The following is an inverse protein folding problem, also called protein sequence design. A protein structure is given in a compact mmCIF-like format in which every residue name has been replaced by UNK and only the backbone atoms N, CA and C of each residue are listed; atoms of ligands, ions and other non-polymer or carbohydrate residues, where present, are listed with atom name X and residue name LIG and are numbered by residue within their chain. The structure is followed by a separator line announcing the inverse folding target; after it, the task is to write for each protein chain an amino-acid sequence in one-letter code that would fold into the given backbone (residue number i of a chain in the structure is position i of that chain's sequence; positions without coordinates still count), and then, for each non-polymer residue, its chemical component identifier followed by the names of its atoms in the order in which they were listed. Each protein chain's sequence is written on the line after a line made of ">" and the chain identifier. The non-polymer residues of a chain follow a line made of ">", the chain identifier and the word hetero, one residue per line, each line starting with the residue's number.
data_IF_550288366413
#
_entry.id   IF_550288366413
#
_cell.length_a   1.000
_cell.length_b   1.000
_cell.length_c   1.000
_cell.angle_alpha   90.00
_cell.angle_beta   90.00
_cell.angle_gamma   90.00
#
_symmetry.space_group_name_H-M   'P 1'
#
loop_
_entity.id
_entity.type
_entity.pdbx_description
1 polymer ?
#
# COMPACT_ATOMS: atom_id res chain seq x y z
N UNK A 1 -32.78 1.39 4.77
CA UNK A 1 -31.20 1.55 4.32
C UNK A 1 -30.09 1.18 4.66
N UNK A 2 -29.48 -0.03 4.14
CA UNK A 2 -28.67 -1.01 4.64
C UNK A 2 -27.08 -0.25 5.09
N UNK A 3 -26.35 -0.85 5.59
CA UNK A 3 -25.22 0.08 6.13
C UNK A 3 -24.20 0.29 4.34
N UNK A 4 -24.42 -0.84 3.54
CA UNK A 4 -23.71 -0.88 2.30
C UNK A 4 -24.66 1.00 1.60
N UNK A 5 -26.02 0.44 1.80
CA UNK A 5 -26.23 2.09 0.97
C UNK A 5 -25.92 3.75 1.72
N UNK A 6 -25.97 3.14 3.48
CA UNK A 6 -25.44 4.62 4.00
C UNK A 6 -24.05 4.95 3.49
N UNK A 7 -23.34 4.00 3.94
CA UNK A 7 -21.77 4.33 3.02
C UNK A 7 -21.87 4.87 1.72
N UNK A 8 -22.45 3.74 0.64
CA UNK A 8 -22.42 4.56 -0.83
C UNK A 8 -22.93 5.70 -1.11
N UNK A 9 -23.99 6.21 -0.95
CA UNK A 9 -24.71 7.54 -0.60
C UNK A 9 -23.80 8.85 0.03
N UNK A 10 -23.05 8.12 0.78
CA UNK A 10 -22.36 9.73 1.77
C UNK A 10 -21.11 9.23 0.93
N UNK A 11 -20.44 8.37 0.23
CA UNK A 11 -19.30 8.57 -0.25
C UNK A 11 -19.41 8.78 -1.99
N UNK A 12 -20.16 8.54 -2.32
CA UNK A 12 -20.53 9.16 -3.94
C UNK A 12 -20.98 10.57 -3.57
N UNK A 13 -21.77 11.13 -2.72
CA UNK A 13 -21.89 12.54 -2.45
C UNK A 13 -20.53 13.34 -2.16
N UNK A 14 -19.62 12.92 -1.60
CA UNK A 14 -18.05 13.36 -1.58
C UNK A 14 -17.11 13.48 -2.38
N UNK A 15 -17.20 12.32 -3.13
CA UNK A 15 -16.58 12.53 -4.59
C UNK A 15 -15.71 13.89 -5.57
N UNK A 16 -16.62 14.45 -5.63
CA UNK A 16 -16.39 15.51 -6.15
C UNK A 16 -15.29 16.41 -5.12
N UNK A 17 -15.42 16.70 -4.21
CA UNK A 17 -14.44 17.32 -3.24
C UNK A 17 -13.02 16.45 -3.11
N UNK A 18 -12.90 15.44 -3.65
CA UNK A 18 -12.02 14.67 -3.51
C UNK A 18 -10.86 15.35 -5.01
N UNK A 19 -11.41 15.98 -5.91
CA UNK A 19 -11.42 16.23 -7.41
C UNK A 19 -10.74 17.57 -6.94
N UNK A 20 -9.34 18.00 -7.36
CA UNK A 20 -8.78 18.93 -7.21
C UNK A 20 -8.26 19.72 -8.62
N UNK A 21 -8.30 20.68 -9.04
CA UNK A 21 -7.76 21.20 -10.26
C UNK A 21 -5.77 21.68 -9.33
N UNK A 22 -5.34 21.70 -10.81
CA UNK A 22 -3.90 22.16 -10.67
C UNK A 22 -3.77 23.52 -10.39
N UNK A 23 -2.32 23.61 -9.36
CA UNK A 23 -2.01 24.65 -8.68
C UNK A 23 -0.58 24.15 -8.22
N UNK A 24 0.23 25.22 -8.39
CA UNK A 24 1.77 25.90 -8.17
C UNK A 24 2.38 24.49 -9.02
N UNK A 25 3.09 23.28 -8.54
CA UNK A 25 3.82 22.23 -8.40
C UNK A 25 2.98 21.19 -9.02
N UNK A 26 2.15 20.87 -8.66
CA UNK A 26 0.95 20.31 -9.64
C UNK A 26 0.73 20.87 -10.52
N UNK A 27 0.84 20.30 -11.67
CA UNK A 27 0.28 20.73 -12.91
C UNK A 27 -1.33 19.98 -13.48
N UNK A 28 -1.48 19.16 -13.33
CA UNK A 28 -2.21 18.14 -13.73
C UNK A 28 -3.40 18.18 -12.60
N UNK A 29 -4.54 17.84 -12.64
CA UNK A 29 -5.66 17.80 -12.07
C UNK A 29 -5.68 16.41 -11.16
N UNK A 30 -5.68 16.39 -9.80
CA UNK A 30 -5.47 15.08 -9.32
C UNK A 30 -6.59 14.89 -8.37
N UNK A 31 -6.15 13.97 -7.13
CA UNK A 31 -6.94 13.16 -6.21
C UNK A 31 -6.15 13.23 -4.95
N UNK A 32 -7.00 13.89 -3.85
CA UNK A 32 -6.74 14.00 -2.87
C UNK A 32 -7.41 12.58 -1.84
N UNK A 33 -6.63 12.98 -0.54
CA UNK A 33 -7.24 12.29 0.49
C UNK A 33 -8.42 12.93 1.39
N UNK A 34 -8.09 13.86 1.19
CA UNK A 34 -9.22 14.82 2.06
C UNK A 34 -8.37 15.13 3.91
N UNK A 35 -9.12 15.60 4.21
CA UNK A 35 -8.95 16.16 5.85
C UNK A 35 -7.43 16.90 6.04
N UNK A 36 -6.59 16.29 6.36
CA UNK A 36 -5.21 17.24 6.93
C UNK A 36 -4.65 17.09 5.96
N UNK A 37 -4.64 16.25 5.06
CA UNK A 37 -3.86 15.89 3.68
C UNK A 37 -4.18 16.57 2.43
N UNK A 38 -5.11 17.63 2.39
CA UNK A 38 -5.78 18.61 1.44
C UNK A 38 -4.67 19.12 0.97
N UNK A 39 -5.00 19.29 -0.62
CA UNK A 39 -4.06 19.53 -1.36
C UNK A 39 -2.57 19.33 -2.25
N UNK A 40 -2.02 18.33 -1.39
CA UNK A 40 -1.21 17.69 -2.01
C UNK A 40 -1.31 16.38 -2.58
N UNK A 41 -0.42 15.95 -3.44
CA UNK A 41 -0.43 14.67 -4.22
C UNK A 41 0.28 13.36 -3.39
N UNK A 42 -0.02 12.04 -2.94
CA UNK A 42 0.46 11.29 -2.18
C UNK A 42 0.25 9.64 -3.41
N UNK A 43 1.50 9.23 -3.26
CA UNK A 43 1.61 8.34 -4.03
C UNK A 43 0.57 7.19 -3.69
N UNK A 44 0.68 6.09 -2.42
CA UNK A 44 -0.40 5.46 -2.24
C UNK A 44 -1.55 5.58 -1.83
N UNK A 45 -1.72 7.15 -1.46
CA UNK A 45 -3.19 7.73 -1.22
C UNK A 45 -3.65 7.73 -2.50
N UNK A 46 -3.28 8.02 -3.69
CA UNK A 46 -3.71 8.17 -4.90
C UNK A 46 -4.10 7.02 -5.60
N UNK A 47 -3.49 5.88 -5.29
CA UNK A 47 -3.74 4.16 -5.73
C UNK A 47 -5.09 3.76 -5.02
N UNK A 48 -4.67 4.23 -3.78
CA UNK A 48 -6.20 3.24 -3.20
C UNK A 48 -7.13 4.61 -3.19
N UNK A 49 -7.38 5.35 -3.43
CA UNK A 49 -8.60 6.32 -4.23
C UNK A 49 -8.82 5.51 -5.34
N UNK A 50 -8.10 5.90 -6.49
CA UNK A 50 -8.46 5.56 -7.86
C UNK A 50 -9.10 4.14 -8.06
N UNK A 51 -8.46 3.28 -7.06
CA UNK A 51 -8.76 1.81 -6.53
C UNK A 51 -10.30 1.91 -6.08
N UNK A 52 -10.36 2.78 -5.44
CA UNK A 52 -11.47 2.58 -4.43
C UNK A 52 -12.76 3.32 -5.67
N UNK A 53 -12.43 3.98 -6.72
CA UNK A 53 -13.24 4.80 -7.27
C UNK A 53 -13.79 3.84 -8.19
N UNK A 54 -12.74 3.67 -8.82
CA UNK A 54 -13.34 2.83 -10.12
C UNK A 54 -14.16 1.62 -9.79
N UNK A 55 -13.77 1.32 -8.65
CA UNK A 55 -14.62 -0.12 -8.21
C UNK A 55 -16.46 0.45 -7.99
N UNK A 56 -16.63 1.74 -7.43
CA UNK A 56 -18.01 2.06 -7.86
C UNK A 56 -17.93 2.89 -8.93
N UNK A 57 -17.86 3.07 -9.92
CA UNK A 57 -17.65 3.60 -11.37
C UNK A 57 -19.04 3.43 -11.66
N UNK A 58 -19.62 2.78 -11.41
CA UNK A 58 -21.14 2.27 -12.04
C UNK A 58 -21.85 2.76 -10.77
N UNK A 59 -21.83 3.58 -9.62
CA UNK A 59 -22.53 4.29 -8.82
C UNK A 59 -22.37 5.76 -8.94
N UNK A 60 -21.18 5.92 -10.03
CA UNK A 60 -20.80 7.87 -10.22
C UNK A 60 -21.64 8.00 -11.67
N UNK A 61 -22.38 9.28 -11.79
CA UNK A 61 -22.73 10.03 -12.91
C UNK A 61 -21.93 9.88 -13.64
N UNK A 62 -22.19 9.88 -15.09
CA UNK A 62 -21.29 9.62 -16.09
C UNK A 62 -20.50 10.87 -16.37
N UNK A 63 -20.86 12.57 -16.19
CA UNK A 63 -19.76 13.37 -16.23
C UNK A 63 -19.09 13.53 -14.96
N UNK A 64 -19.13 12.71 -13.86
CA UNK A 64 -18.35 12.58 -12.57
C UNK A 64 -17.34 11.70 -12.90
N UNK A 65 -18.01 10.37 -13.20
CA UNK A 65 -16.81 9.27 -13.64
C UNK A 65 -16.06 9.92 -14.80
N UNK A 66 -16.14 10.76 -15.77
CA UNK A 66 -15.13 11.23 -16.38
C UNK A 66 -14.17 11.99 -15.88
N UNK A 67 -14.62 12.91 -14.79
CA UNK A 67 -13.52 14.20 -14.04
C UNK A 67 -12.71 13.24 -13.38
N UNK A 68 -13.52 12.16 -12.91
CA UNK A 68 -12.36 11.30 -11.80
C UNK A 68 -11.16 10.39 -12.93
N UNK A 69 -11.93 9.83 -13.83
CA UNK A 69 -10.87 9.18 -14.55
C UNK A 69 -9.90 10.44 -15.38
N UNK A 70 -9.76 11.62 -15.97
CA UNK A 70 -8.92 12.45 -15.78
C UNK A 70 -8.05 13.07 -14.64
N UNK A 71 -8.71 12.98 -13.23
CA UNK A 71 -7.76 13.12 -12.01
C UNK A 71 -7.19 12.44 -12.03
N UNK A 72 -7.25 10.85 -12.06
CA UNK A 72 -6.50 9.46 -11.90
C UNK A 72 -5.81 9.38 -12.86
N UNK A 73 -5.53 10.16 -14.18
CA UNK A 73 -4.36 10.32 -15.15
C UNK A 73 -3.38 11.13 -14.27
N UNK A 74 -4.13 12.31 -14.04
CA UNK A 74 -3.21 13.47 -13.86
C UNK A 74 -2.48 13.50 -12.45
N UNK A 75 -3.24 12.01 -11.39
CA UNK A 75 -2.14 11.94 -10.40
C UNK A 75 -0.62 11.49 -11.02
N UNK A 76 -0.98 10.27 -11.98
CA UNK A 76 0.12 9.78 -12.65
C UNK A 76 1.12 10.67 -13.43
N UNK A 77 0.59 11.76 -14.27
CA UNK A 77 0.87 12.64 -14.85
C UNK A 77 1.94 13.75 -14.39
N UNK A 78 1.91 14.34 -12.61
CA UNK A 78 1.82 14.34 -11.77
C UNK A 78 3.63 14.27 -11.43
N UNK A 79 3.43 12.63 -10.82
CA UNK A 79 4.64 12.24 -10.61
C UNK A 79 5.26 11.91 -11.51
N UNK A 80 4.92 11.82 -12.70
CA UNK A 80 5.72 11.29 -13.62
C UNK A 80 6.78 12.48 -14.50
N UNK A 81 6.06 14.08 -14.25
CA UNK A 81 6.41 15.09 -14.63
C UNK A 81 8.10 15.68 -13.85
N UNK A 82 7.18 14.80 -12.34
CA UNK A 82 8.77 15.39 -11.25
C UNK A 82 9.60 14.25 -10.84
N UNK A 83 10.00 13.37 -11.69
CA UNK A 83 10.65 12.33 -12.01
C UNK A 83 12.10 13.09 -12.11
N UNK A 84 13.33 12.73 -11.86
CA UNK A 84 14.66 12.84 -11.41
C UNK A 84 15.29 11.95 -12.66
N UNK A 85 16.36 12.75 -13.03
CA UNK A 85 16.95 12.28 -14.14
C UNK A 85 17.93 10.43 -13.84
N UNK A 86 17.73 10.68 -12.50
CA UNK A 86 18.57 9.23 -11.54
C UNK A 86 17.18 8.15 -11.78
N UNK A 87 15.82 8.63 -12.30
CA UNK A 87 14.94 7.65 -12.04
C UNK A 87 13.86 7.82 -10.97
N UNK A 88 14.61 8.86 -9.81
CA UNK A 88 13.86 9.09 -8.82
C UNK A 88 12.45 9.69 -8.74
N UNK A 89 11.58 9.38 -8.21
CA UNK A 89 10.23 10.25 -7.89
C UNK A 89 9.71 10.21 -6.66
N UNK A 90 9.48 11.97 -6.03
CA UNK A 90 9.04 12.01 -4.54
C UNK A 90 7.74 11.42 -4.21
N UNK A 91 7.53 11.14 -3.30
CA UNK A 91 6.40 10.42 -2.69
C UNK A 91 5.41 11.58 -2.48
N UNK A 92 6.12 12.36 -2.47
CA UNK A 92 4.65 13.49 -2.36
C UNK A 92 5.00 14.68 -2.95
N UNK A 93 3.76 15.56 -3.76
CA UNK A 93 4.33 16.98 -4.37
C UNK A 93 3.63 17.38 -3.77
N UNK A 94 4.14 18.87 -2.82
CA UNK A 94 3.51 19.50 -2.10
C UNK A 94 2.66 20.84 -2.97
N UNK A 95 2.07 21.91 -2.30
CA UNK A 95 2.11 23.12 -2.91
C UNK A 95 3.49 23.62 -2.47
N UNK A 96 3.67 24.85 -3.50
CA UNK A 96 4.95 25.66 -3.15
C UNK A 96 4.67 26.71 -2.44
N UNK A 97 5.61 25.98 -1.63
CA UNK A 97 6.77 27.03 -0.21
C UNK A 97 8.30 27.10 -0.85
N UNK A 98 8.27 25.97 -2.08
CA UNK A 98 9.91 26.13 -2.52
C UNK A 98 10.27 26.79 -3.50
N UNK A 99 11.05 26.98 -4.21
CA UNK A 99 11.73 26.83 -5.76
C UNK A 99 11.18 25.50 -6.53
N UNK A 100 11.18 25.18 -5.80
CA UNK A 100 10.78 23.35 -6.42
C UNK A 100 9.93 22.64 -5.27
N UNK A 101 9.53 21.39 -5.65
CA UNK A 101 9.45 20.32 -4.30
C UNK A 101 10.10 19.98 -3.38
N UNK A 102 9.99 20.18 -2.24
CA UNK A 102 10.94 19.55 -1.27
C UNK A 102 11.70 18.58 -1.15
N UNK A 103 10.96 17.72 -1.76
CA UNK A 103 11.73 15.95 -1.73
C UNK A 103 12.88 15.90 -2.52
N UNK A 104 12.41 17.15 -4.27
CA UNK A 104 13.24 16.76 -5.36
C UNK A 104 14.40 17.92 -4.75
N UNK A 105 14.03 18.88 -4.09
CA UNK A 105 15.17 19.88 -3.69
C UNK A 105 16.33 18.99 -2.96
N UNK A 106 15.76 18.71 -2.02
CA UNK A 106 17.06 17.31 -0.92
C UNK A 106 17.48 16.45 -1.74
N UNK A 107 16.76 15.59 -3.05
CA UNK A 107 17.64 14.47 -3.33
C UNK A 107 18.58 15.07 -4.27
N UNK A 108 18.34 16.86 -4.67
CA UNK A 108 19.79 16.79 -6.02
C UNK A 108 20.37 17.48 -4.92
N UNK A 109 20.44 18.09 -3.54
CA UNK A 109 21.26 18.27 -2.42
C UNK A 109 22.28 16.89 -1.99
N UNK A 110 21.92 15.47 -2.72
CA UNK A 110 22.70 14.44 -2.35
C UNK A 110 22.04 13.85 -1.04
N UNK A 111 20.90 13.86 -0.77
CA UNK A 111 20.80 13.50 0.41
C UNK A 111 19.82 12.26 -0.03
N UNK A 112 19.97 11.10 0.31
CA UNK A 112 19.08 9.94 -0.18
C UNK A 112 17.87 9.96 0.67
N UNK A 113 16.42 9.52 -0.19
CA UNK A 113 15.43 9.68 0.78
C UNK A 113 14.76 8.27 0.31
N UNK A 114 13.71 7.93 0.97
CA UNK A 114 12.84 7.25 0.34
C UNK A 114 12.41 7.59 -0.91
N UNK A 115 11.49 7.00 -1.81
CA UNK A 115 10.90 7.46 -2.83
C UNK A 115 9.76 6.52 -3.56
N UNK A 116 8.70 7.18 -3.99
CA UNK A 116 7.31 6.64 -4.21
C UNK A 116 7.33 5.23 -4.56
N UNK A 117 6.35 4.57 -3.53
CA UNK A 117 6.42 3.68 -3.34
C UNK A 117 5.60 2.66 -4.71
N UNK A 118 6.00 1.35 -4.36
CA UNK A 118 5.42 0.77 -5.99
C UNK A 118 4.28 0.67 -6.48
N UNK A 119 3.87 1.77 -6.71
CA UNK A 119 2.27 1.76 -7.45
C UNK A 119 1.73 2.60 -8.47
N UNK A 120 2.47 2.34 -9.19
CA UNK A 120 2.64 3.40 -11.24
C UNK A 120 2.24 3.14 -11.54
N UNK A 121 2.62 1.69 -11.88
CA UNK A 121 2.07 0.74 -13.16
C UNK A 121 0.97 -0.15 -13.21
N UNK A 122 0.54 -0.15 -11.17
CA UNK A 122 -0.77 -0.36 -10.62
C UNK A 122 -1.43 0.24 -10.99
N UNK A 123 -1.83 1.48 -10.90
CA UNK A 123 -2.44 2.55 -11.38
C UNK A 123 -2.67 2.95 -12.62
N UNK A 124 -1.79 3.00 -13.69
CA UNK A 124 -1.46 3.11 -15.27
C UNK A 124 -2.62 1.26 -15.63
N UNK A 125 -2.63 0.24 -15.02
CA UNK A 125 -2.97 -1.00 -15.39
C UNK A 125 -4.39 -0.93 -15.36
N UNK A 126 -4.96 -0.69 -13.63
CA UNK A 126 -6.10 -0.37 -13.65
C UNK A 126 -7.50 0.73 -14.41
N UNK A 127 -6.72 1.87 -14.73
CA UNK A 127 -7.15 3.37 -15.28
C UNK A 127 -7.24 2.54 -16.75
N UNK A 128 -6.33 2.06 -17.41
CA UNK A 128 -6.30 1.39 -18.74
C UNK A 128 -7.50 0.53 -18.94
N UNK A 129 -7.11 -0.88 -18.16
CA UNK A 129 -8.39 -1.57 -18.14
C UNK A 129 -9.82 -1.31 -18.18
N UNK A 130 -9.87 -0.14 -17.40
CA UNK A 130 -11.42 0.15 -16.89
C UNK A 130 -11.92 1.37 -18.53
N UNK A 131 -11.03 1.80 -18.44
CA UNK A 131 -11.35 2.80 -20.00
C UNK A 131 -10.64 2.02 -21.64
N UNK A 132 -9.81 0.50 -21.42
CA UNK A 132 -9.99 0.13 -22.49
C UNK A 132 -8.83 0.89 -23.56
N UNK A 133 -8.65 2.23 -22.76
CA UNK A 133 -7.52 2.88 -23.36
C UNK A 133 -6.33 2.73 -22.96
N UNK A 134 -4.96 2.56 -23.46
CA UNK A 134 -3.95 2.21 -22.80
C UNK A 134 -2.74 3.07 -23.89
N UNK A 135 -3.23 3.58 -24.70
CA UNK A 135 -2.11 4.52 -25.55
C UNK A 135 -1.76 5.71 -24.82
N UNK A 136 -2.61 6.15 -24.00
CA UNK A 136 -2.05 7.99 -22.60
C UNK A 136 -0.93 7.52 -22.21
N UNK A 137 -0.69 6.06 -21.83
CA UNK A 137 0.46 5.47 -21.00
C UNK A 137 1.54 5.46 -21.56
N UNK A 138 1.55 5.02 -23.01
CA UNK A 138 2.68 4.26 -23.75
C UNK A 138 4.25 5.46 -23.75
N UNK A 139 4.19 6.94 -23.13
CA UNK A 139 4.95 7.63 -23.04
C UNK A 139 5.89 7.45 -21.82
N UNK A 140 5.31 7.14 -20.84
CA UNK A 140 5.63 6.89 -19.85
C UNK A 140 6.90 5.37 -19.09
N UNK A 141 6.70 4.74 -20.32
CA UNK A 141 7.11 3.17 -20.44
C UNK A 141 8.36 3.47 -19.94
N UNK A 142 9.52 4.75 -20.57
CA UNK A 142 10.76 5.35 -20.18
C UNK A 142 10.98 5.46 -18.54
N UNK A 143 10.55 5.88 -18.37
CA UNK A 143 10.10 6.71 -16.94
C UNK A 143 9.95 5.47 -15.90
N UNK A 144 9.22 5.14 -16.26
CA UNK A 144 8.75 3.58 -15.17
C UNK A 144 9.90 2.83 -14.98
N UNK A 145 10.49 2.65 -16.36
CA UNK A 145 12.42 1.77 -16.26
C UNK A 145 13.14 2.65 -15.39
N UNK A 146 13.23 3.88 -15.98
CA UNK A 146 14.34 4.73 -14.89
C UNK A 146 13.98 4.77 -13.73
N UNK A 147 12.07 4.76 -13.16
CA UNK A 147 12.03 4.00 -11.65
C UNK A 147 12.33 3.01 -10.98
N UNK A 148 12.36 1.66 -11.58
CA UNK A 148 12.64 0.58 -11.66
C UNK A 148 14.11 0.63 -11.25
N UNK A 149 14.99 1.35 -12.41
CA UNK A 149 16.04 1.35 -11.96
C UNK A 149 16.87 1.80 -10.66
N UNK A 150 16.14 2.87 -10.39
CA UNK A 150 16.33 3.77 -9.12
C UNK A 150 16.45 2.77 -7.96
N UNK A 151 15.03 2.08 -7.93
CA UNK A 151 14.75 0.99 -6.83
C UNK A 151 16.44 -0.23 -6.59
N UNK A 152 16.46 -0.48 -7.88
CA UNK A 152 17.63 -1.66 -8.21
C UNK A 152 18.89 -1.02 -7.52
N UNK A 153 19.41 0.19 -8.40
CA UNK A 153 20.59 0.62 -7.71
C UNK A 153 20.66 0.93 -6.23
N UNK A 154 19.21 1.55 -5.34
CA UNK A 154 19.45 2.28 -4.64
C UNK A 154 19.11 2.00 -3.27
N UNK A 155 18.11 1.28 -3.46
CA UNK A 155 17.15 -0.13 -2.53
C UNK A 155 17.44 -1.48 -2.34
N UNK A 156 17.66 -1.82 -2.97
CA UNK A 156 18.32 -3.67 -3.17
C UNK A 156 19.17 -3.91 -2.67
N UNK A 157 18.89 -4.62 -1.82
CA UNK A 157 19.79 -5.15 -0.65
C UNK A 157 20.04 -6.96 -1.41
N UNK A 158 21.11 -7.21 -2.53
CA UNK A 158 21.42 -8.14 -2.64
C UNK A 158 21.64 -9.69 -2.18
N UNK A 159 22.29 -9.31 -1.10
CA UNK A 159 22.36 -10.80 -0.13
C UNK A 159 21.35 -11.18 -0.15
N UNK A 160 19.80 -10.64 0.38
CA UNK A 160 18.89 -11.18 0.67
C UNK A 160 18.00 -11.54 -0.43
N UNK A 161 18.43 -10.57 -1.23
CA UNK A 161 17.70 -10.37 -2.92
C UNK A 161 15.97 -9.72 -2.45
N UNK A 162 16.03 -9.06 -1.87
CA UNK A 162 15.01 -7.57 -0.75
C UNK A 162 14.82 -6.31 -1.42
N UNK A 163 14.29 -5.59 -1.12
CA UNK A 163 14.28 -4.21 -1.07
C UNK A 163 13.87 -3.58 0.33
N UNK A 164 14.76 -2.78 0.53
CA UNK A 164 15.01 -1.93 1.65
C UNK A 164 13.82 -0.92 1.62
N UNK A 165 13.58 0.17 2.59
CA UNK A 165 13.54 1.39 3.10
C UNK A 165 14.51 2.18 3.56
N UNK A 166 15.09 3.18 3.25
CA UNK A 166 16.17 4.10 3.63
C UNK A 166 16.37 4.36 4.95
N UNK A 167 15.15 5.03 5.06
CA UNK A 167 14.48 5.22 6.44
C UNK A 167 13.17 5.18 7.00
N UNK A 168 12.75 5.29 8.06
CA UNK A 168 11.40 5.25 8.12
C UNK A 168 10.35 6.36 8.26
N UNK A 169 10.79 7.28 7.64
CA UNK A 169 10.33 8.78 6.93
C UNK A 169 9.07 8.30 5.85
N UNK A 170 8.49 9.28 5.77
CA UNK A 170 7.25 8.78 4.56
C UNK A 170 7.43 7.70 4.01
N UNK A 171 7.31 6.42 4.82
CA UNK A 171 6.78 5.18 4.22
C UNK A 171 4.80 4.97 4.05
N UNK A 172 4.67 6.29 4.57
CA UNK A 172 3.06 6.17 4.72
C UNK A 172 1.99 5.25 5.90
N UNK A 173 3.44 4.82 6.64
CA UNK A 173 2.66 4.12 7.98
C UNK A 173 3.98 4.83 9.25
N UNK A 174 3.61 5.70 9.47
CA UNK A 174 4.90 6.81 10.66
C UNK A 174 5.70 6.06 11.41
N UNK A 175 4.48 5.20 12.18
CA UNK A 175 5.42 4.42 13.44
C UNK A 175 4.92 3.11 13.13
N UNK A 176 5.28 2.28 12.00
CA UNK A 176 5.61 0.72 11.45
C UNK A 176 6.23 0.26 12.51
N UNK A 177 5.67 -0.48 13.14
CA UNK A 177 6.78 -1.28 14.36
C UNK A 177 8.02 -2.69 14.08
N UNK A 178 8.26 -2.42 12.69
CA UNK A 178 9.24 -2.90 11.70
C UNK A 178 9.96 -1.87 11.28
N UNK A 179 9.64 -0.75 10.87
CA UNK A 179 10.76 0.39 10.30
C UNK A 179 11.02 1.73 11.42
N UNK A 180 10.23 1.91 12.35
CA UNK A 180 10.08 2.79 13.29
C UNK A 180 11.11 2.99 13.94
N UNK A 181 11.90 4.28 14.17
CA UNK A 181 13.34 4.04 15.25
C UNK A 181 14.74 3.35 14.58
N UNK A 182 14.90 2.43 13.51
CA UNK A 182 15.37 1.42 13.01
C UNK A 182 16.70 2.20 12.25
N UNK A 183 17.90 1.82 12.24
CA UNK A 183 19.05 2.43 11.30
C UNK A 183 18.77 2.27 9.73
N UNK A 184 19.54 3.44 9.24
CA UNK A 184 19.30 3.52 7.59
C UNK A 184 19.23 2.11 7.02
N UNK A 185 18.63 2.05 5.41
CA UNK A 185 19.12 1.03 4.86
C UNK A 185 18.99 -0.73 5.38
N UNK A 186 18.40 -1.05 7.26
CA UNK A 186 18.30 -2.14 7.62
C UNK A 186 17.12 -2.97 7.82
N UNK A 187 16.25 -2.08 7.00
CA UNK A 187 14.62 -2.79 7.19
C UNK A 187 14.64 -3.25 5.80
N UNK A 188 13.74 -4.64 5.59
CA UNK A 188 13.52 -5.12 3.96
C UNK A 188 11.81 -5.40 4.66
N UNK A 189 11.33 -4.07 4.75
CA UNK A 189 9.93 -4.58 5.13
C UNK A 189 8.60 -4.95 4.10
N UNK A 190 8.11 -5.94 4.26
CA UNK A 190 7.16 -7.51 3.93
C UNK A 190 5.95 -6.13 3.07
N UNK A 191 5.56 -5.06 3.47
CA UNK A 191 5.00 -3.97 2.58
C UNK A 191 5.93 -3.92 1.56
N UNK A 192 6.57 -2.96 1.09
CA UNK A 192 7.40 -2.91 -0.13
C UNK A 192 7.94 -3.55 -0.59
N UNK A 193 8.12 -4.99 -0.33
CA UNK A 193 8.56 -5.97 -1.25
C UNK A 193 7.09 -6.95 -2.15
N UNK A 194 5.93 -6.75 -1.18
CA UNK A 194 4.81 -7.46 -1.95
C UNK A 194 4.03 -6.85 -2.75
N UNK A 195 4.60 -5.20 -2.53
CA UNK A 195 3.66 -3.86 -3.93
C UNK A 195 4.61 -4.11 -4.51
N UNK A 196 5.93 -4.62 -4.68
CA UNK A 196 6.83 -4.57 -5.60
C UNK A 196 6.73 -5.65 -6.40
N UNK A 197 6.48 -6.63 -6.07
CA UNK A 197 5.89 -8.02 -6.73
C UNK A 197 4.37 -7.89 -7.42
N UNK A 198 3.54 -6.64 -7.06
CA UNK A 198 2.57 -6.32 -7.97
C UNK A 198 2.97 -5.42 -8.76
N UNK A 199 3.31 -4.47 -8.28
CA UNK A 199 4.25 -3.49 -9.42
C UNK A 199 5.37 -4.60 -10.62
N UNK A 200 5.90 -5.17 -10.68
CA UNK A 200 6.34 -5.79 -11.56
C UNK A 200 5.65 -6.64 -12.70
N UNK A 201 4.43 -7.40 -11.75
CA UNK A 201 3.43 -7.76 -12.82
C UNK A 201 2.77 -6.91 -13.62
N UNK A 202 2.08 -5.63 -12.85
CA UNK A 202 2.00 -4.86 -14.03
C UNK A 202 2.95 -4.15 -14.57
N UNK A 203 4.08 -3.72 -14.55
CA UNK A 203 4.64 -3.44 -15.51
C UNK A 203 5.43 -4.40 -16.69
N UNK A 204 5.19 -5.67 -16.43
CA UNK A 204 4.90 -6.53 -17.55
C UNK A 204 3.85 -6.98 -18.38
N UNK A 205 3.05 -6.76 -17.83
CA UNK A 205 1.61 -6.38 -18.47
C UNK A 205 1.57 -5.22 -19.24
N UNK A 206 1.53 -4.17 -18.99
CA UNK A 206 1.84 -2.80 -19.84
C UNK A 206 2.81 -3.27 -20.73
N UNK A 207 4.55 -3.56 -20.52
CA UNK A 207 5.36 -4.07 -21.55
C UNK A 207 4.32 -5.24 -22.91
N UNK A 208 3.83 -6.46 -22.36
CA UNK A 208 3.42 -7.17 -23.43
C UNK A 208 2.40 -6.35 -24.40
N UNK A 209 1.26 -5.52 -23.57
CA UNK A 209 0.41 -4.92 -24.08
C UNK A 209 0.92 -3.75 -25.32
N UNK A 210 2.21 -3.40 -24.82
CA UNK A 210 2.86 -2.23 -25.77
C UNK A 210 3.72 -3.00 -26.80
N UNK A 211 3.96 -4.45 -27.16
CA UNK A 211 5.09 -5.23 -27.86
C UNK A 211 5.94 -5.23 -27.29
N UNK A 212 6.28 -5.46 -26.34
CA UNK A 212 7.53 -5.55 -26.06
C UNK A 212 8.13 -6.72 -24.81
N UNK A 213 7.36 -8.22 -25.50
CA UNK A 213 8.13 -9.56 -24.89
C UNK A 213 9.16 -9.52 -24.19
N UNK A 214 10.21 -9.41 -24.42
CA UNK A 214 11.26 -9.91 -24.14
C UNK A 214 11.66 -8.81 -22.68
N UNK A 215 11.10 -7.53 -22.84
CA UNK A 215 11.49 -6.44 -21.44
C UNK A 215 10.20 -7.31 -20.81
N UNK A 216 9.35 -7.24 -20.84
CA UNK A 216 8.16 -8.02 -20.49
C UNK A 216 8.61 -9.60 -19.19
N UNK A 217 9.63 -10.04 -19.86
CA UNK A 217 10.11 -11.24 -19.66
C UNK A 217 11.36 -11.50 -18.13
N UNK A 218 11.90 -10.21 -18.79
CA UNK A 218 12.68 -9.35 -17.66
C UNK A 218 11.96 -9.57 -16.84
N UNK A 219 11.04 -8.11 -16.41
CA UNK A 219 10.41 -7.79 -15.06
C UNK A 219 9.73 -9.40 -14.64
N UNK A 220 8.95 -10.36 -15.37
CA UNK A 220 8.82 -11.80 -14.81
C UNK A 220 9.60 -12.55 -13.67
N UNK A 221 10.43 -12.42 -14.12
CA UNK A 221 11.75 -13.25 -13.81
C UNK A 221 12.58 -12.35 -12.49
N UNK A 222 12.46 -10.71 -12.24
CA UNK A 222 12.67 -9.93 -11.66
C UNK A 222 11.64 -10.61 -10.22
N UNK A 223 10.34 -10.32 -10.26
CA UNK A 223 8.96 -10.83 -9.99
C UNK A 223 9.70 -11.99 -9.44
N UNK A 224 9.77 -13.27 -10.05
CA UNK A 224 9.44 -14.39 -9.76
C UNK A 224 10.83 -14.88 -8.37
N UNK A 225 12.00 -13.85 -9.02
CA UNK A 225 13.12 -13.61 -7.65
C UNK A 225 12.97 -13.44 -6.70
N UNK A 226 12.42 -12.08 -6.30
CA UNK A 226 11.73 -11.21 -5.30
C UNK A 226 10.68 -12.31 -4.88
N UNK A 227 9.75 -12.75 -5.43
CA UNK A 227 8.61 -14.05 -4.70
C UNK A 227 9.52 -15.08 -4.22
N UNK A 228 10.19 -15.52 -4.62
CA UNK A 228 10.88 -16.94 -4.28
C UNK A 228 12.46 -15.92 -2.65
N UNK A 229 12.61 -14.93 -2.33
CA UNK A 229 13.87 -14.18 -1.76
C UNK A 229 12.49 -13.66 -0.72
N UNK A 230 11.12 -13.12 -1.03
CA UNK A 230 10.17 -13.20 0.62
C UNK A 230 9.90 -14.69 0.51
N UNK A 231 10.05 -15.54 -0.08
CA UNK A 231 9.03 -16.82 0.68
C UNK A 231 10.73 -17.29 1.33
N UNK A 232 11.65 -17.28 1.15
CA UNK A 232 12.94 -17.67 1.82
C UNK A 232 13.21 -17.12 3.29
N UNK A 233 12.96 -15.36 3.00
CA UNK A 233 13.59 -14.74 3.99
C UNK A 233 12.59 -14.15 5.27
N UNK A 234 11.15 -13.90 4.56
CA UNK A 234 9.93 -13.42 5.56
C UNK A 234 9.15 -14.26 6.05
N UNK A 235 8.77 -15.24 5.21
CA UNK A 235 7.61 -16.64 5.94
C UNK A 235 8.44 -16.87 7.28
N UNK A 236 7.93 -17.29 8.35
CA UNK A 236 8.13 -17.72 9.57
C UNK A 236 7.09 -19.04 9.70
N UNK A 237 7.80 -20.09 9.63
CA UNK A 237 7.17 -21.87 9.62
C UNK A 237 6.55 -21.97 11.03
N UNK A 238 7.00 -21.32 11.95
CA UNK A 238 6.59 -21.66 13.24
C UNK A 238 5.23 -20.82 13.44
N UNK A 239 5.67 -19.38 13.54
CA UNK A 239 4.52 -18.64 13.31
C UNK A 239 3.15 -18.48 12.59
N UNK A 240 3.75 -19.13 11.42
CA UNK A 240 2.70 -19.03 9.96
C UNK A 240 2.44 -17.72 9.72
N UNK A 241 2.76 -16.67 9.66
CA UNK A 241 3.33 -15.40 9.40
C UNK A 241 4.48 -15.32 8.59
N UNK A 242 4.39 -13.55 7.71
CA UNK A 242 5.31 -13.23 7.00
C UNK A 242 5.68 -11.56 8.04
N UNK A 243 7.05 -11.76 7.60
CA UNK A 243 7.48 -10.80 8.53
C UNK A 243 8.30 -10.10 7.84
N UNK A 244 8.38 -8.60 8.14
CA UNK A 244 9.66 -8.00 7.93
C UNK A 244 10.78 -7.95 7.99
N UNK A 245 12.42 -7.70 7.67
CA UNK A 245 13.22 -8.71 7.71
C UNK A 245 14.41 -7.36 8.13
N UNK A 246 15.15 -7.62 9.35
CA UNK A 246 16.53 -7.12 9.11
C UNK A 246 17.64 -7.54 8.52
N UNK A 247 17.97 -6.85 7.86
CA UNK A 247 19.59 -6.90 6.77
C UNK A 247 20.74 -6.56 6.85
N UNK A 248 20.56 -5.29 8.47
CA UNK A 248 21.95 -4.90 8.69
C UNK A 248 22.42 -6.22 9.76
N UNK A 249 22.53 -7.04 8.98
CA UNK A 249 23.96 -8.46 10.01
C UNK A 249 24.56 -8.48 9.75
N UNK A 250 25.36 -8.10 10.52
CA UNK A 250 26.63 -8.04 10.75
C UNK A 250 27.62 -9.47 11.06
N UNK A 251 27.84 -10.22 10.02
CA UNK A 251 28.65 -11.53 10.06
C UNK A 251 29.87 -11.17 10.79
N UNK A 252 30.36 -11.55 11.86
CA UNK A 252 31.38 -11.52 12.58
C UNK A 252 32.55 -12.17 11.49
N UNK A 253 33.84 -11.34 10.69
CA UNK A 253 34.53 -11.86 10.40
C UNK A 253 35.45 -12.18 11.47
N UNK A 254 35.71 -14.03 10.89
CA UNK A 254 36.82 -14.77 12.35
C UNK A 254 37.95 -14.95 11.36
N UNK A 255 38.66 -15.24 12.45
CA UNK A 255 39.61 -16.16 12.53
C UNK A 255 39.43 -17.89 12.15
N UNK A 256 40.87 -18.21 11.55
CA UNK A 256 40.58 -19.68 11.04
C UNK A 256 39.47 -20.60 12.22
N UNK A 257 39.37 -20.53 13.17
CA UNK A 257 38.12 -21.20 14.09
C UNK A 257 36.84 -21.38 13.25
N UNK A 258 36.59 -20.24 13.09
CA UNK A 258 34.88 -20.20 12.72
C UNK A 258 34.69 -20.13 10.89
N UNK A 259 35.92 -20.61 9.93
CA UNK A 259 35.98 -20.88 8.84
C UNK A 259 35.67 -21.96 9.20
N UNK A 260 34.67 -22.50 7.91
CA UNK A 260 34.03 -23.61 7.64
C UNK A 260 32.75 -24.10 8.46
N UNK A 261 32.40 -23.61 9.72
CA UNK A 261 31.19 -23.35 10.52
C UNK A 261 29.72 -23.01 9.41
N UNK A 262 29.58 -22.34 8.29
CA UNK A 262 29.02 -22.13 7.40
C UNK A 262 27.51 -21.92 8.23
N UNK A 263 27.31 -20.84 8.95
CA UNK A 263 25.74 -20.41 9.37
C UNK A 263 26.04 -18.76 9.06
N UNK A 264 25.46 -18.75 7.75
CA UNK A 264 25.42 -17.03 7.75
C UNK A 264 23.89 -16.79 7.74
N UNK A 265 23.93 -16.14 8.43
CA UNK A 265 22.10 -14.95 8.29
C UNK A 265 22.77 -13.78 7.02
N UNK A 266 21.21 -13.87 6.46
CA UNK A 266 21.68 -12.93 5.21
C UNK A 266 20.59 -12.09 5.77
N UNK A 267 19.68 -12.10 6.51
CA UNK A 267 18.59 -11.48 6.91
C UNK A 267 18.02 -12.06 9.00
N UNK A 268 17.59 -11.03 9.58
CA UNK A 268 16.99 -11.84 10.93
C UNK A 268 15.19 -11.36 10.76
N UNK A 269 14.38 -12.15 10.66
CA UNK A 269 12.79 -11.62 11.31
C UNK A 269 12.97 -10.59 12.44
N UNK A 270 12.27 -9.84 12.13
CA UNK A 270 11.61 -8.95 12.64
C UNK A 270 10.42 -9.48 13.34
N UNK A 271 10.19 -10.29 14.47
CA UNK A 271 8.74 -10.82 15.30
C UNK A 271 8.21 -9.81 15.57
N UNK A 272 7.33 -8.67 14.50
CA UNK A 272 6.36 -8.07 15.18
C UNK A 272 5.11 -8.66 13.89
N UNK A 273 3.77 -9.03 14.70
CA UNK A 273 2.91 -9.02 13.44
C UNK A 273 2.15 -8.62 13.18
N UNK A 274 2.66 -7.41 12.08
CA UNK A 274 1.54 -5.94 11.64
C UNK A 274 0.79 -6.39 10.56
N UNK A 275 0.00 -5.79 9.53
CA UNK A 275 -1.43 -6.12 9.05
C UNK A 275 -0.39 -6.68 7.28
N UNK A 276 0.76 -5.51 7.72
CA UNK A 276 1.73 -5.70 5.67
C UNK A 276 2.43 -6.92 5.98
N UNK A 277 1.81 -8.22 6.81
CA UNK A 277 1.96 -9.42 6.68
C UNK A 277 0.89 -9.84 5.52
N UNK A 278 -0.46 -9.78 5.67
CA UNK A 278 -1.29 -10.32 4.79
C UNK A 278 -1.11 -9.30 3.18
N UNK A 279 -0.12 -9.02 2.95
CA UNK A 279 0.08 -7.87 1.58
C UNK A 279 0.30 -9.39 0.78
N UNK A 280 1.08 -10.11 1.20
CA UNK A 280 1.59 -11.59 0.18
C UNK A 280 -0.01 -12.32 0.01
N UNK A 281 -0.66 -12.32 0.41
CA UNK A 281 -1.98 -13.18 0.10
C UNK A 281 -2.86 -12.14 -0.88
N UNK A 282 -2.84 -10.45 -0.40
CA UNK A 282 -3.47 -9.69 -1.82
C UNK A 282 -2.76 -10.01 -2.71
N UNK A 283 -2.13 -9.99 -2.81
CA UNK A 283 -0.65 -10.30 -4.34
C UNK A 283 -0.79 -11.13 -4.96
N UNK A 284 -1.26 -12.27 -4.10
CA UNK A 284 -1.83 -13.86 -4.49
C UNK A 284 -0.71 -14.47 -4.87
N UNK A 285 0.66 -14.60 -3.88
CA UNK A 285 1.85 -15.07 -4.32
C UNK A 285 1.96 -16.08 -3.37
N UNK A 286 1.56 -15.92 -1.98
CA UNK A 286 1.03 -16.89 -1.15
C UNK A 286 0.93 -18.36 -1.51
N UNK A 287 1.32 -19.02 -0.23
CA UNK A 287 0.78 -20.86 -0.63
C UNK A 287 -0.52 -21.36 -0.27
N UNK A 288 -1.46 -21.64 -1.26
CA UNK A 288 -2.79 -22.05 0.21
C UNK A 288 -2.40 -22.46 1.63
N UNK A 289 -1.01 -23.29 1.73
CA UNK A 289 -1.22 -23.21 3.37
C UNK A 289 -0.50 -22.25 4.16
N UNK A 290 0.06 -21.34 3.45
CA UNK A 290 0.61 -20.23 4.14
C UNK A 290 -0.90 -19.40 4.66
N UNK A 291 -1.87 -19.62 3.36
CA UNK A 291 -3.18 -18.65 3.27
C UNK A 291 -3.77 -19.38 4.81
N UNK A 292 -3.85 -20.34 4.67
CA UNK A 292 -4.47 -20.97 5.79
C UNK A 292 -4.34 -20.68 7.02
N UNK A 293 -2.56 -20.24 7.26
CA UNK A 293 -2.53 -20.01 8.67
C UNK A 293 -2.60 -18.44 8.81
N UNK A 294 -2.63 -17.72 7.60
CA UNK A 294 -3.02 -16.40 8.10
C UNK A 294 -4.27 -15.78 8.16
N UNK A 295 -5.36 -17.01 7.37
CA UNK A 295 -6.93 -16.94 7.86
C UNK A 295 -6.88 -17.06 9.35
N UNK A 296 -6.35 -18.20 10.04
CA UNK A 296 -6.58 -18.30 11.13
C UNK A 296 -5.71 -16.69 12.41
N UNK A 297 -5.21 -16.06 11.60
CA UNK A 297 -4.56 -14.90 12.67
C UNK A 297 -5.21 -14.41 12.24
N UNK A 298 -6.22 -13.91 11.20
CA UNK A 298 -7.37 -12.75 11.00
C UNK A 298 -8.53 -12.71 11.71
N UNK A 299 -8.58 -14.46 11.98
CA UNK A 299 -9.78 -14.69 13.08
C UNK A 299 -9.65 -14.68 14.29
N UNK A 300 -8.35 -14.47 14.90
CA UNK A 300 -7.94 -15.02 16.05
C UNK A 300 -8.11 -13.75 17.14
N UNK A 301 -9.13 -13.69 18.12
CA UNK A 301 -9.50 -12.43 18.71
C UNK A 301 -7.95 -11.76 19.73
N UNK A 302 -6.75 -12.54 19.72
CA UNK A 302 -5.82 -12.53 20.80
C UNK A 302 -4.68 -11.53 19.29
N UNK A 303 -5.17 -11.87 18.58
CA UNK A 303 -4.53 -11.07 17.36
C UNK A 303 -5.13 -10.17 16.68
N UNK A 304 -5.26 -10.35 15.22
CA UNK A 304 -5.93 -9.37 14.72
C UNK A 304 -7.44 -8.84 14.15
N UNK A 305 -7.98 -10.00 14.96
CA UNK A 305 -9.77 -10.09 14.75
C UNK A 305 -10.36 -8.82 15.37
N UNK A 306 -10.92 -8.03 14.89
CA UNK A 306 -11.97 -7.09 15.56
C UNK A 306 -13.53 -6.94 15.47
N UNK A 307 -14.01 -6.56 15.99
CA UNK A 307 -15.94 -6.23 15.32
C UNK A 307 -15.66 -5.52 14.19
N UNK A 308 -15.37 -4.67 14.04
CA UNK A 308 -15.06 -3.84 12.63
C UNK A 308 -13.48 -3.61 11.64
N UNK A 309 -13.53 -4.98 11.62
CA UNK A 309 -11.96 -5.09 10.43
C UNK A 309 -10.91 -5.76 11.12
N UNK A 310 -9.86 -5.76 10.94
CA UNK A 310 -8.75 -6.17 11.33
C UNK A 310 -8.01 -5.18 11.95
N UNK A 311 -6.84 -5.04 13.49
CA UNK A 311 -6.40 -4.30 13.83
C UNK A 311 -4.79 -4.16 12.84
N UNK A 312 -4.13 -3.38 12.69
CA UNK A 312 -2.68 -2.60 12.25
C UNK A 312 -1.76 -3.17 12.82
N UNK A 313 -1.75 -3.84 14.09
CA UNK A 313 -0.92 -4.36 14.86
C UNK A 313 -1.76 -5.59 15.57
N UNK A 314 -1.07 -7.02 15.70
CA UNK A 314 -1.73 -7.98 16.89
C UNK A 314 -1.75 -7.27 18.22
N UNK A 315 -2.85 -7.61 18.65
CA UNK A 315 -3.25 -7.21 19.94
C UNK A 315 -2.37 -7.55 21.36
N UNK A 316 -1.52 -8.77 21.04
CA UNK A 316 -0.95 -9.89 22.12
C UNK A 316 0.63 -8.94 21.67
N UNK A 317 0.70 -8.18 20.39
CA UNK A 317 1.93 -7.29 20.85
C UNK A 317 2.60 -6.34 21.50
N UNK A 318 3.53 -6.23 22.56
CA UNK A 318 3.89 -5.64 23.56
C UNK A 318 4.03 -4.46 23.00
N UNK A 319 4.12 -3.76 21.57
CA UNK A 319 3.78 -2.17 21.04
C UNK A 319 2.53 -1.87 20.84
N UNK A 320 1.40 -2.97 21.08
CA UNK A 320 0.20 -2.79 20.59
C UNK A 320 -0.50 -1.05 21.69
N UNK A 321 -0.91 -0.22 20.71
CA UNK A 321 -0.98 0.79 21.85
C UNK A 321 -1.92 2.02 20.79
N UNK A 322 -2.99 2.50 21.19
CA UNK A 322 -4.25 3.09 20.60
C UNK A 322 -3.80 4.67 20.86
N UNK A 323 -2.98 5.25 21.50
CA UNK A 323 -2.62 6.26 22.53
C UNK A 323 -2.82 6.95 20.64
N UNK A 324 -2.89 8.29 20.75
CA UNK A 324 -2.62 9.50 20.11
C UNK A 324 -1.12 10.37 20.45
N UNK A 325 -0.29 10.36 19.46
CA UNK A 325 0.74 11.23 19.88
C UNK A 325 1.02 12.14 18.98
N UNK A 326 1.72 13.10 19.28
CA UNK A 326 2.02 14.56 18.08
C UNK A 326 2.00 13.91 16.83
N UNK A 327 2.60 12.53 16.46
CA UNK A 327 1.85 11.95 15.35
C UNK A 327 0.39 11.46 14.96
N UNK A 328 -0.41 12.15 14.11
CA UNK A 328 -1.84 11.88 14.11
C UNK A 328 -2.05 10.72 13.38
N UNK A 329 -0.78 10.10 13.09
CA UNK A 329 -0.89 8.80 12.18
C UNK A 329 -0.38 7.77 12.79
N UNK A 330 -1.07 6.76 14.07
CA UNK A 330 -0.68 5.12 14.16
C UNK A 330 -1.30 4.48 13.95
N UNK A 331 -0.35 3.57 13.61
CA UNK A 331 -0.59 1.72 13.28
C UNK A 331 -0.11 1.08 14.48
N UNK A 332 -0.40 1.65 15.35
CA UNK A 332 0.56 -0.28 16.38
C UNK A 332 -1.53 -0.08 17.18
N UNK A 333 -1.81 -0.42 16.17
CA UNK A 333 -2.95 -0.96 16.60
C UNK A 333 -5.03 -0.92 15.98
N UNK A 334 -4.85 0.89 15.96
CA UNK A 334 -6.20 0.92 15.05
C UNK A 334 -6.57 0.38 13.94
N UNK A 335 -7.85 -0.02 13.75
CA UNK A 335 -8.52 -0.13 12.40
C UNK A 335 -8.63 0.53 11.60
N UNK A 336 -7.80 0.09 10.95
CA UNK A 336 -7.52 1.03 9.36
C UNK A 336 -7.75 0.32 7.96
N UNK A 337 -9.15 1.49 7.36
CA UNK A 337 -9.81 0.60 6.51
C UNK A 337 -8.78 -0.75 5.24
N UNK A 338 -8.16 0.35 4.74
CA UNK A 338 -6.96 0.02 3.97
C UNK A 338 -6.19 -1.44 4.50
N UNK A 339 -5.90 -1.53 5.72
CA UNK A 339 -5.14 -3.00 6.23
C UNK A 339 -6.70 -3.65 6.22
N UNK A 340 -7.85 -3.32 6.39
CA UNK A 340 -8.71 -4.04 6.40
C UNK A 340 -9.14 -5.04 5.30
N UNK A 341 -9.03 -4.30 4.24
CA UNK A 341 -9.04 -4.16 2.85
C UNK A 341 -8.13 -5.26 2.39
N UNK A 342 -6.90 -5.12 2.16
CA UNK A 342 -5.81 -6.02 2.26
C UNK A 342 -5.99 -7.69 2.80
N UNK A 343 -6.41 -7.11 4.26
CA UNK A 343 -7.04 -8.77 4.39
C UNK A 343 -7.79 -9.37 4.00
N UNK A 344 -9.01 -8.44 3.75
CA UNK A 344 -10.01 -9.15 2.81
C UNK A 344 -9.78 -9.70 1.59
N UNK A 345 -9.20 -9.01 1.01
CA UNK A 345 -9.05 -9.48 -0.49
C UNK A 345 -8.11 -10.87 -0.30
N UNK A 346 -7.14 -10.35 0.20
CA UNK A 346 -6.06 -11.97 0.48
C UNK A 346 -7.04 -12.78 1.07
N UNK A 347 -7.36 -13.15 1.59
CA UNK A 347 -8.58 -13.93 2.47
C UNK A 347 -9.42 -14.63 0.92
N UNK A 348 -10.25 -13.63 0.79
CA UNK A 348 -10.97 -13.97 -0.59
C UNK A 348 -10.26 -14.64 -2.00
N UNK A 349 -9.27 -14.26 -2.11
CA UNK A 349 -8.66 -14.77 -3.32
C UNK A 349 -8.25 -16.07 -2.76
N UNK A 350 -7.89 -16.22 -1.62
CA UNK A 350 -7.67 -18.01 -1.43
C UNK A 350 -8.85 -18.89 -0.69
N UNK A 351 -10.07 -18.22 -0.97
CA UNK A 351 -11.60 -19.23 -0.67
C UNK A 351 -11.67 -18.82 0.75
N UNK A 352 -11.39 -18.22 1.47
CA UNK A 352 -11.17 -17.98 3.17
C UNK A 352 -12.75 -17.12 2.92
N UNK A 353 -13.84 -17.58 2.64
CA UNK A 353 -14.81 -16.47 2.60
C UNK A 353 -15.63 -16.40 3.95
N UNK A 354 -15.75 -16.90 4.55
CA UNK A 354 -16.52 -16.61 5.84
C UNK A 354 -15.43 -15.67 6.56
N UNK A 355 -13.87 -15.84 6.38
CA UNK A 355 -13.15 -14.75 7.17
C UNK A 355 -13.52 -13.32 6.73
N UNK A 356 -13.27 -13.59 4.80
CA UNK A 356 -13.47 -12.19 4.59
C UNK A 356 -14.96 -11.48 4.65
N UNK A 357 -15.89 -12.47 4.53
CA UNK A 357 -17.97 -11.80 4.86
C UNK A 357 -17.39 -10.95 6.07
N UNK A 358 -16.70 -11.57 6.86
CA UNK A 358 -17.11 -11.11 8.75
C UNK A 358 -15.89 -9.71 8.93
N UNK A 359 -14.83 -9.94 7.91
CA UNK A 359 -14.15 -8.20 7.91
C UNK A 359 -14.92 -6.93 6.63
N UNK A 360 -15.69 -7.52 5.94
CA UNK A 360 -16.15 -6.62 4.86
C UNK A 360 -17.73 -6.13 5.71
N UNK A 361 -18.41 -7.07 6.34
CA UNK A 361 -19.62 -6.75 7.26
C UNK A 361 -19.04 -5.86 8.66
N UNK A 362 -18.07 -5.88 9.08
CA UNK A 362 -17.41 -5.54 9.94
C UNK A 362 -17.34 -3.64 9.73
N UNK A 363 -16.28 -3.66 8.49
CA UNK A 363 -15.63 -2.70 7.89
C UNK A 363 -16.79 -1.38 7.65
N UNK A 364 -18.02 -1.95 7.04
CA UNK A 364 -19.39 -0.98 6.50
C UNK A 364 -20.23 -0.90 7.58
N UNK A 365 -20.45 -1.67 8.83
CA UNK A 365 -21.10 -1.31 10.45
C UNK A 365 -20.38 -0.49 10.95
N UNK A 366 -19.34 -0.48 10.58
CA UNK A 366 -17.85 0.70 11.50
C UNK A 366 -18.36 2.11 11.17
N UNK A 367 -17.94 2.17 9.24
CA UNK A 367 -18.27 3.35 8.80
C UNK A 367 -19.56 4.04 8.79
N UNK A 368 -21.07 3.35 8.32
CA UNK A 368 -22.23 3.61 8.22
C UNK A 368 -22.54 4.46 9.86
N UNK A 369 -22.17 3.63 10.87
CA UNK A 369 -22.24 3.82 12.88
C UNK A 369 -21.48 5.25 12.34
N UNK A 370 -20.76 5.64 11.80
CA UNK A 370 -19.82 7.00 11.75
C UNK A 370 -20.35 8.04 11.16
N UNK A 371 -20.80 7.62 10.28
CA UNK A 371 -21.58 8.29 9.34
C UNK A 371 -23.15 8.87 10.40
N UNK A 372 -23.49 8.29 10.68
CA UNK A 372 -24.82 8.36 11.24
C UNK A 372 -24.39 9.29 12.53
N UNK A 373 -23.50 9.09 13.20
CA UNK A 373 -23.00 9.73 14.53
C UNK A 373 -22.45 11.15 14.65
N UNK A 374 -21.18 11.21 13.45
CA UNK A 374 -20.95 12.74 13.44
C UNK A 374 -21.34 13.18 12.01
N UNK A 375 -21.78 12.63 10.79
CA UNK A 375 -21.90 12.95 9.84
C UNK A 375 -20.79 13.22 9.02
N UNK A 376 -19.61 12.40 8.89
CA UNK A 376 -18.57 12.30 9.00
C UNK A 376 -17.58 10.86 8.39
N UNK A 377 -16.58 11.40 7.78
CA UNK A 377 -15.47 9.24 7.81
C UNK A 377 -14.22 9.93 8.75
N UNK A 378 -13.63 9.11 9.32
CA UNK A 378 -12.47 9.34 9.97
C UNK A 378 -11.30 8.77 9.35
N UNK A 379 -10.16 8.31 9.47
CA UNK A 379 -9.13 8.03 9.19
C UNK A 379 -8.48 6.63 9.89
N UNK A 380 -8.68 6.62 11.21
CA UNK A 380 -9.00 5.29 11.38
C UNK A 380 -9.75 5.18 12.65
N UNK A 381 -9.98 3.52 13.39
CA UNK A 381 -10.86 3.99 14.67
C UNK A 381 -10.46 2.91 15.47
N UNK A 382 -10.88 3.15 16.85
CA UNK A 382 -10.53 1.98 17.78
C UNK A 382 -11.21 0.34 17.62
N UNK A 383 -10.12 -0.47 17.72
CA UNK A 383 -10.78 -1.86 17.33
C UNK A 383 -11.54 -2.59 18.36
N UNK A 384 -12.07 -1.66 19.75
CA UNK A 384 -13.11 -2.66 20.59
C UNK A 384 -14.43 -1.98 20.70
N UNK A 385 -14.44 -0.69 20.35
CA UNK A 385 -15.55 0.29 20.39
C UNK A 385 -16.00 1.05 19.24
N UNK A 386 -15.40 0.88 18.47
CA UNK A 386 -15.05 1.39 16.66
C UNK A 386 -15.63 2.95 17.05
N UNK A 387 -14.98 3.37 17.87
CA UNK A 387 -14.82 4.97 18.12
C UNK A 387 -13.94 5.52 16.98
N UNK A 388 -13.91 6.74 16.34
CA UNK A 388 -13.38 7.49 15.54
C UNK A 388 -12.23 8.21 16.31
N UNK A 389 -11.18 7.76 16.39
CA UNK A 389 -9.44 8.18 17.01
C UNK A 389 -9.52 9.57 16.35
N UNK A 390 -9.03 9.97 15.01
CA UNK A 390 -8.34 10.69 14.18
C UNK A 390 -8.91 11.15 12.96
N UNK A 391 -8.57 12.43 12.23
CA UNK A 391 -8.81 12.98 11.35
C UNK A 391 -10.15 13.33 10.40
N UNK A 392 -10.79 13.75 11.08
CA UNK A 392 -12.43 13.64 10.31
C UNK A 392 -12.10 14.22 9.07
N UNK A 393 -12.75 13.86 7.98
CA UNK A 393 -12.72 14.13 6.62
C UNK A 393 -12.23 13.51 6.08
N UNK A 394 -11.67 12.25 6.40
CA UNK A 394 -11.14 11.48 5.07
C UNK A 394 -12.13 10.64 4.31
N UNK A 395 -11.74 10.38 3.26
CA UNK A 395 -12.40 9.81 2.18
C UNK A 395 -11.61 8.23 1.71
N UNK A 396 -10.75 9.25 1.31
CA UNK A 396 -9.65 8.09 0.70
C UNK A 396 -9.51 6.26 0.86
N UNK A 397 -8.81 5.82 1.35
CA UNK A 397 -8.89 4.58 1.33
C UNK A 397 -10.38 3.48 2.20
N UNK A 398 -11.47 4.90 2.69
CA UNK A 398 -12.42 4.32 3.22
C UNK A 398 -13.57 3.93 1.85
N UNK A 399 -13.79 4.61 1.11
CA UNK A 399 -13.68 4.02 -0.09
C UNK A 399 -14.02 2.27 -0.35
N UNK A 400 -12.70 1.53 0.18
CA UNK A 400 -12.69 0.40 0.12
C UNK A 400 -13.43 -0.42 0.48
N UNK A 401 -14.11 -0.09 1.56
CA UNK A 401 -15.44 -0.50 2.06
C UNK A 401 -16.25 -1.01 1.10
N UNK A 402 -16.90 -0.33 0.42
CA UNK A 402 -17.50 -0.46 -0.95
C UNK A 402 -16.94 -1.36 -2.24
N UNK A 403 -15.61 -1.11 -2.28
CA UNK A 403 -14.58 -2.24 -3.10
C UNK A 403 -15.23 -3.63 -2.79
N UNK A 404 -14.69 -3.46 -1.10
CA UNK A 404 -14.69 -5.05 -0.53
C UNK A 404 -16.48 -5.36 -0.47
N UNK A 405 -17.61 -4.44 -0.49
CA UNK A 405 -18.84 -5.24 -1.42
C UNK A 405 -19.00 -5.84 -2.88
N UNK A 406 -18.28 -5.12 -3.51
CA UNK A 406 -18.76 -5.21 -5.16
C UNK A 406 -17.78 -6.69 -5.09
N UNK A 407 -16.52 -6.57 -4.84
CA UNK A 407 -15.90 -7.53 -5.10
C UNK A 407 -16.07 -9.35 -4.46
N UNK A 408 -16.68 -9.08 -3.20
CA UNK A 408 -17.81 -9.80 -2.76
C UNK A 408 -19.05 -10.80 -3.86
N UNK A 409 -19.40 -9.35 -4.11
CA UNK A 409 -21.01 -9.68 -4.74
C UNK A 409 -20.18 -10.62 -6.27
N UNK A 410 -18.84 -9.90 -6.70
CA UNK A 410 -18.75 -10.73 -8.15
C UNK A 410 -18.18 -12.40 -7.94
N UNK A 411 -17.70 -12.57 -6.67
CA UNK A 411 -16.71 -13.67 -5.88
C UNK A 411 -17.58 -14.87 -5.83
N UNK A 412 -19.20 -14.81 -5.45
CA UNK A 412 -20.42 -14.97 -5.04
C UNK A 412 -21.63 -15.72 -6.06
N UNK A 413 -21.44 -14.70 -6.92
CA UNK A 413 -22.26 -14.87 -8.12
C UNK A 413 -21.45 -16.11 -8.92
#
# INVERSE_FOLDING_TARGET
>A
MTDYQIVNDFICGQVPTMLKEPRAFIRHPFIDPGSVYDGNVWDWDTYWSVYGLLSIAGDLPAPLLARVLAHAKGNIANFMDHQLPDGYIPMMIEVAKWPEPYLNLRRKEGVKLNMMKPFLCGQIDMISRHTGDWAWAQGYLGGLEAYFSCYEREYFHADCGLYVWHDDIMIGMDNDPASFGRPNDSTANIFLNAFMVEEMRCMAALLLRYGQPERAAQYQRMRDALIAAVQAECWDKRDGFFYSVDVDVRTRKYDWFHQGLGVFWKSLPIKIRAWSGFIPLWAGFATPAQAEQMAAHSLDELTFASPYGITTLAKDEKMFDLSVTNNPSNWLGPVWIVASYVAFKGLLNYGHRDAARRIMAGTLRLLAADIQASGQLHEYYDPFDGHPIMNGGFINWNILALTMQKEWEAAVC
#
